data_IF_952284298203
#
_entry.id   IF_952284298203
#
_cell.length_a   1.000
_cell.length_b   1.000
_cell.length_c   1.000
_cell.angle_alpha   90.00
_cell.angle_beta   90.00
_cell.angle_gamma   90.00
#
_symmetry.space_group_name_H-M   'P 1'
#
loop_
_entity.id
_entity.type
_entity.pdbx_description
1 polymer ?
#
# COMPACT_ATOMS: atom_id res chain seq x y z
N UNK A 1 -1.70 -13.78 6.86
CA UNK A 1 -2.85 -12.62 5.65
C UNK A 1 -4.19 -12.80 6.83
N UNK A 2 -5.01 -13.84 6.15
CA UNK A 2 -6.39 -13.97 6.46
C UNK A 2 -6.86 -13.42 7.82
N UNK A 3 -6.03 -13.94 8.91
CA UNK A 3 -6.37 -13.45 10.50
C UNK A 3 -6.22 -11.67 10.40
N UNK A 4 -4.72 -11.32 10.25
CA UNK A 4 -4.60 -9.75 10.20
C UNK A 4 -5.32 -8.95 9.29
N UNK A 5 -6.40 -9.29 8.45
CA UNK A 5 -7.12 -8.60 7.33
C UNK A 5 -8.26 -8.62 7.79
N UNK A 6 -8.85 -10.37 8.45
CA UNK A 6 -10.27 -9.87 9.21
C UNK A 6 -10.24 -8.68 10.62
N UNK A 7 -9.34 -8.59 11.11
CA UNK A 7 -9.03 -8.15 12.07
C UNK A 7 -9.00 -6.51 11.70
N UNK A 8 -8.16 -6.07 11.13
CA UNK A 8 -8.16 -4.45 9.92
C UNK A 8 -9.76 -4.28 9.82
N UNK A 9 -10.00 -5.23 8.69
CA UNK A 9 -11.73 -4.99 8.70
C UNK A 9 -12.66 -5.24 9.40
N UNK A 10 -12.53 -5.62 10.58
CA UNK A 10 -13.24 -5.52 11.91
C UNK A 10 -12.95 -4.51 12.57
N UNK A 11 -12.18 -4.11 12.88
CA UNK A 11 -11.00 -2.65 13.45
C UNK A 11 -11.26 -1.21 12.92
N UNK A 12 -12.01 -1.17 11.05
CA UNK A 12 -12.01 0.01 10.90
C UNK A 12 -13.46 0.82 11.05
N UNK A 13 -13.30 2.06 11.44
CA UNK A 13 -14.76 2.58 11.77
C UNK A 13 -16.01 2.73 10.50
N UNK A 14 -15.20 2.53 9.68
CA UNK A 14 -16.10 3.04 8.30
C UNK A 14 -14.95 2.65 6.97
N UNK A 15 -16.06 2.21 6.07
CA UNK A 15 -15.25 1.27 4.75
C UNK A 15 -14.69 0.32 5.17
N UNK A 16 -15.80 -0.55 5.75
CA UNK A 16 -15.22 -2.28 6.04
C UNK A 16 -14.92 -2.92 4.50
N UNK A 17 -15.99 -2.52 3.64
CA UNK A 17 -16.74 -2.85 2.58
C UNK A 17 -14.66 -2.65 1.17
N UNK A 18 -14.45 -1.67 1.44
CA UNK A 18 -13.53 -1.31 0.76
C UNK A 18 -12.11 -1.86 0.95
N UNK A 19 -11.88 -1.97 2.04
CA UNK A 19 -10.63 -2.92 2.66
C UNK A 19 -10.98 -4.65 1.96
N UNK A 20 -12.10 -5.19 2.34
CA UNK A 20 -12.87 -6.25 1.98
C UNK A 20 -12.37 -6.78 0.26
N UNK A 21 -12.89 -5.17 -0.33
CA UNK A 21 -13.10 -5.74 -2.05
C UNK A 21 -11.22 -5.03 -2.10
N UNK A 22 -10.38 -4.77 -1.38
CA UNK A 22 -8.67 -4.77 -1.40
C UNK A 22 -7.93 -6.51 -1.89
N UNK A 23 -8.91 -6.84 -0.91
CA UNK A 23 -8.56 -8.04 0.06
C UNK A 23 -8.65 -8.94 -0.88
N UNK A 24 -9.66 -8.90 -2.07
CA UNK A 24 -10.25 -10.09 -2.65
C UNK A 24 -9.53 -9.44 -4.38
N UNK A 25 -8.83 -8.79 -4.58
CA UNK A 25 -8.23 -8.41 -5.70
C UNK A 25 -7.36 -9.72 -6.17
N UNK A 26 -7.12 -10.08 -7.50
CA UNK A 26 -6.69 -10.96 -7.88
C UNK A 26 -4.80 -11.43 -7.42
N UNK A 27 -4.40 -10.06 -7.34
CA UNK A 27 -3.04 -9.58 -6.93
C UNK A 27 -2.80 -10.04 -5.74
N UNK A 28 -3.96 -9.29 -4.66
CA UNK A 28 -3.86 -9.86 -3.22
C UNK A 28 -3.86 -11.03 -3.40
N UNK A 29 -4.89 -11.64 -3.92
CA UNK A 29 -5.27 -13.47 -3.58
C UNK A 29 -3.80 -14.36 -4.29
N UNK A 30 -3.41 -13.43 -5.40
CA UNK A 30 -1.95 -14.25 -5.53
C UNK A 30 -1.04 -14.19 -4.86
N UNK A 31 -0.34 -12.92 -4.01
CA UNK A 31 0.51 -12.80 -3.39
C UNK A 31 0.06 -13.67 -1.96
N UNK A 32 -1.15 -13.40 -1.93
CA UNK A 32 -1.36 -14.28 -0.52
C UNK A 32 -1.15 -16.05 -0.31
N UNK A 33 -1.21 -16.70 -1.58
CA UNK A 33 -1.58 -18.17 -1.50
C UNK A 33 0.42 -18.14 -2.76
N UNK A 34 1.38 -17.05 -2.65
CA UNK A 34 2.44 -17.18 -2.79
C UNK A 34 3.33 -17.13 -1.15
N UNK A 35 5.09 -17.67 -1.65
CA UNK A 35 5.48 -17.07 -0.63
C UNK A 35 6.22 -15.77 -0.47
N UNK A 36 5.62 -14.52 -0.69
CA UNK A 36 5.91 -13.14 -0.65
C UNK A 36 6.12 -12.16 0.72
N UNK A 37 6.44 -11.80 0.87
CA UNK A 37 6.57 -10.73 1.84
C UNK A 37 5.18 -9.59 2.18
N UNK A 38 5.45 -9.31 0.40
CA UNK A 38 4.05 -8.47 0.21
C UNK A 38 2.81 -8.79 0.60
N UNK A 39 2.51 -9.57 0.88
CA UNK A 39 1.38 -9.78 1.51
C UNK A 39 1.17 -9.62 2.92
N UNK A 40 1.99 -9.66 3.60
CA UNK A 40 2.53 -9.51 5.39
C UNK A 40 1.73 -7.84 5.32
N UNK A 41 2.83 -6.85 4.17
CA UNK A 41 2.99 -5.57 3.97
C UNK A 41 1.76 -5.04 4.11
N UNK A 42 0.62 -5.39 2.83
CA UNK A 42 -0.84 -5.41 2.55
C UNK A 42 -1.56 -5.67 3.82
N UNK A 43 -1.09 -6.94 4.44
CA UNK A 43 -2.43 -7.26 5.70
C UNK A 43 -2.12 -6.33 6.56
N UNK A 44 -0.82 -5.66 7.38
CA UNK A 44 -0.08 -5.01 7.98
C UNK A 44 -0.10 -3.44 7.76
N UNK A 45 -0.11 -3.04 7.02
CA UNK A 45 -0.61 -1.31 6.55
C UNK A 45 -2.25 -1.15 6.74
N UNK A 46 -2.95 -2.29 6.56
CA UNK A 46 -4.25 -2.14 6.27
C UNK A 46 -4.86 -2.29 8.14
N UNK A 47 -4.27 -3.33 8.64
CA UNK A 47 -4.16 -3.14 10.40
C UNK A 47 -3.71 -1.71 11.16
N UNK A 48 -2.80 -1.06 10.81
CA UNK A 48 -1.71 0.01 11.14
C UNK A 48 -3.07 1.01 10.39
N UNK A 49 -3.76 1.11 9.29
CA UNK A 49 -4.84 2.03 9.20
C UNK A 49 -6.01 2.03 9.80
N UNK A 50 -6.20 0.68 10.06
CA UNK A 50 -7.90 0.55 10.90
C UNK A 50 -7.55 1.14 12.75
N UNK A 51 -6.46 1.00 12.75
CA UNK A 51 -6.47 1.15 13.97
C UNK A 51 -5.99 2.84 14.26
N UNK A 52 -5.43 3.39 13.71
CA UNK A 52 -5.06 4.88 13.70
C UNK A 52 -6.38 5.65 13.09
N UNK A 53 -7.19 4.87 12.38
CA UNK A 53 -8.88 5.48 12.27
C UNK A 53 -9.76 5.57 13.07
N UNK A 54 -9.46 4.18 13.72
CA UNK A 54 -10.57 3.45 14.76
C UNK A 54 -10.03 4.35 16.08
N UNK A 55 -8.44 5.06 16.54
CA UNK A 55 -8.53 5.86 17.57
C UNK A 55 -8.85 6.97 16.93
N UNK A 56 -8.41 7.72 16.05
CA UNK A 56 -9.23 8.61 15.48
C UNK A 56 -10.75 9.06 15.61
N UNK A 57 -11.31 7.91 15.53
CA UNK A 57 -12.70 8.53 14.79
C UNK A 57 -13.56 8.24 15.94
N UNK A 58 -13.35 6.79 16.70
CA UNK A 58 -14.67 6.69 17.59
C UNK A 58 -14.10 6.23 18.70
N UNK A 59 -12.61 5.53 19.00
CA UNK A 59 -12.06 5.15 20.20
C UNK A 59 -12.21 6.75 21.69
N UNK A 60 -12.63 6.46 22.36
CA UNK A 60 -12.08 7.55 23.52
C UNK A 60 -10.81 8.10 24.09
N UNK A 61 -10.37 7.13 24.16
CA UNK A 61 -9.27 6.99 24.45
C UNK A 61 -7.85 5.98 23.96
N UNK A 62 -6.42 6.69 23.76
CA UNK A 62 -5.47 5.66 23.31
C UNK A 62 -5.09 4.79 24.15
N UNK A 63 -4.91 3.50 24.43
CA UNK A 63 -4.61 2.60 25.13
C UNK A 63 -3.04 1.76 25.08
N UNK A 64 -2.80 1.49 26.34
CA UNK A 64 -1.02 0.91 26.16
C UNK A 64 -1.13 -0.42 24.77
N UNK A 65 -1.89 -0.71 24.40
CA UNK A 65 -2.22 -1.80 24.18
C UNK A 65 -2.64 -1.51 22.16
N UNK A 66 -2.73 -0.45 22.19
CA UNK A 66 -3.13 0.20 20.80
C UNK A 66 -1.70 0.77 20.38
N UNK A 67 -0.82 1.44 21.19
CA UNK A 67 0.80 1.65 21.14
C UNK A 67 1.39 0.38 20.80
N UNK A 68 1.17 -0.25 21.57
CA UNK A 68 2.04 -1.84 21.19
C UNK A 68 1.76 -2.28 20.10
N UNK A 69 0.36 -2.66 19.43
CA UNK A 69 -0.29 -2.92 17.92
C UNK A 69 0.37 -1.84 17.05
N UNK A 70 0.72 -0.99 17.10
CA UNK A 70 1.11 0.02 15.96
C UNK A 70 2.47 -0.05 16.04
N UNK A 71 3.29 0.23 17.60
CA UNK A 71 4.99 0.34 17.24
C UNK A 71 5.47 -2.04 16.59
N UNK A 72 4.39 -2.50 16.70
CA UNK A 72 4.79 -3.84 16.92
C UNK A 72 4.49 -3.89 14.99
N UNK A 73 3.40 -3.44 14.38
CA UNK A 73 3.44 -3.39 13.00
C UNK A 73 4.52 -3.06 12.38
N UNK A 74 4.83 -1.63 12.67
CA UNK A 74 6.34 -0.54 12.30
C UNK A 74 7.56 -1.79 12.35
N UNK A 75 7.36 -2.29 13.07
CA UNK A 75 8.83 -3.19 13.28
C UNK A 75 9.01 -4.10 12.63
N UNK A 76 7.43 -4.81 11.91
CA UNK A 76 7.71 -5.69 11.22
C UNK A 76 7.69 -5.07 9.59
N UNK A 77 7.06 -4.10 9.55
CA UNK A 77 7.03 -3.57 8.18
C UNK A 77 7.96 -2.45 7.28
N UNK A 78 9.01 -2.44 8.62
CA UNK A 78 10.14 -1.64 8.37
C UNK A 78 10.98 -2.13 7.92
N UNK A 79 11.70 -3.38 8.03
CA UNK A 79 12.86 -4.00 7.57
C UNK A 79 11.92 -5.00 5.89
N UNK A 80 10.77 -4.89 6.21
CA UNK A 80 10.03 -5.52 4.77
C UNK A 80 9.95 -4.73 3.80
N UNK A 81 10.12 -3.45 3.58
CA UNK A 81 10.20 -2.41 2.86
C UNK A 81 9.73 -0.88 3.35
N UNK A 82 10.84 -0.66 3.53
CA UNK A 82 11.30 0.94 4.38
C UNK A 82 10.31 2.04 3.70
N UNK A 83 9.68 2.15 3.01
CA UNK A 83 9.32 3.37 2.18
C UNK A 83 7.46 3.07 2.59
N UNK A 84 7.14 1.80 3.43
CA UNK A 84 5.64 2.16 3.88
C UNK A 84 5.89 2.70 5.32
N UNK A 85 6.85 2.67 5.85
CA UNK A 85 7.21 3.26 7.43
C UNK A 85 7.05 5.12 7.34
N UNK A 86 5.88 5.57 6.20
CA UNK A 86 5.95 6.89 5.96
C UNK A 86 4.13 7.00 6.03
N UNK A 87 3.37 5.14 6.49
CA UNK A 87 2.10 5.40 6.75
C UNK A 87 2.19 5.99 8.36
N UNK A 88 2.77 5.54 9.49
CA UNK A 88 3.35 5.85 10.59
C UNK A 88 3.05 7.60 10.66
N UNK A 89 2.83 8.38 9.79
CA UNK A 89 2.04 9.28 9.57
C UNK A 89 0.67 9.82 9.85
N UNK A 90 -0.27 8.78 9.77
CA UNK A 90 -1.57 8.52 9.85
C UNK A 90 -1.78 8.78 11.72
N UNK A 91 -0.68 8.29 12.28
CA UNK A 91 -0.86 8.84 14.10
C UNK A 91 -1.07 9.92 14.14
N UNK A 92 -0.38 10.98 12.90
CA UNK A 92 -1.01 12.79 13.54
C UNK A 92 -2.36 12.85 13.77
N UNK A 93 -3.08 12.14 12.52
CA UNK A 93 -4.80 12.14 12.62
C UNK A 93 -5.22 11.77 14.40
N UNK A 94 -4.77 11.28 15.28
CA UNK A 94 -5.37 11.16 16.67
C UNK A 94 -4.92 12.26 17.27
N UNK A 95 -5.71 12.45 17.99
CA UNK A 95 -5.91 14.11 18.65
C UNK A 95 -5.09 13.52 19.92
N UNK A 96 -4.02 14.65 20.63
CA UNK A 96 -3.24 14.66 21.49
C UNK A 96 -4.21 14.12 22.74
N UNK A 97 -5.37 14.71 22.69
CA UNK A 97 -5.95 14.57 24.22
C UNK A 97 -6.59 13.28 23.95
N UNK A 98 -6.73 12.31 23.28
CA UNK A 98 -6.89 10.82 23.73
C UNK A 98 -5.92 9.92 24.22
N UNK A 99 -4.38 10.84 24.07
CA UNK A 99 -3.53 10.15 24.77
C UNK A 99 -3.20 10.74 26.09
N UNK A 100 -4.78 11.76 26.79
CA UNK A 100 -3.63 12.53 28.05
C UNK A 100 -2.90 13.07 27.89
N UNK A 101 -2.83 13.77 27.15
CA UNK A 101 -1.38 14.71 26.83
C UNK A 101 -0.20 15.22 25.82
N UNK A 102 0.08 15.56 25.58
CA UNK A 102 1.39 16.06 24.91
C UNK A 102 2.52 15.12 25.15
N UNK A 103 3.19 14.84 26.79
CA UNK A 103 3.93 13.81 26.93
C UNK A 103 3.73 12.65 26.82
N UNK A 104 2.35 11.97 26.67
CA UNK A 104 1.91 10.21 26.27
C UNK A 104 1.98 10.44 24.95
N UNK A 105 1.46 11.15 24.54
CA UNK A 105 1.31 11.76 22.79
C UNK A 105 3.01 11.09 22.08
N UNK A 106 3.85 11.99 22.79
CA UNK A 106 5.27 12.18 22.45
C UNK A 106 6.15 10.73 22.78
N UNK A 107 5.67 9.75 24.33
CA UNK A 107 6.22 8.82 24.48
C UNK A 107 5.80 7.68 23.24
N UNK A 108 4.04 7.83 23.48
CA UNK A 108 3.60 6.77 22.08
C UNK A 108 4.52 7.03 20.73
N UNK A 109 4.33 7.76 20.18
CA UNK A 109 4.95 8.76 19.02
C UNK A 109 7.01 7.92 19.02
N UNK A 110 7.55 7.78 19.93
CA UNK A 110 8.77 7.59 20.15
C UNK A 110 8.70 5.95 20.14
N UNK A 111 7.78 5.50 20.58
CA UNK A 111 7.29 3.85 20.73
C UNK A 111 7.59 3.34 19.32
N UNK A 112 6.69 4.13 18.78
CA UNK A 112 6.19 3.70 16.79
C UNK A 112 7.22 3.62 16.34
N UNK A 113 7.75 5.19 16.38
CA UNK A 113 8.94 5.32 15.59
C UNK A 113 10.41 4.53 15.88
N UNK A 114 10.50 4.46 17.37
CA UNK A 114 11.97 3.67 17.62
C UNK A 114 11.45 2.39 17.46
N UNK A 115 10.38 2.08 17.51
CA UNK A 115 10.38 0.24 17.32
C UNK A 115 10.70 0.13 15.87
N UNK A 116 10.46 0.78 14.51
CA UNK A 116 10.57 0.92 13.69
C UNK A 116 11.88 1.34 13.05
N UNK A 117 12.74 2.63 13.88
CA UNK A 117 14.03 2.69 13.68
C UNK A 117 14.88 1.46 14.23
N UNK A 118 14.62 0.64 15.66
CA UNK A 118 15.27 -0.13 16.11
C UNK A 118 15.47 -1.80 15.16
N UNK A 119 14.31 -2.08 14.62
CA UNK A 119 14.01 -3.55 13.79
C UNK A 119 14.97 -3.00 12.52
N UNK A 120 14.57 -1.38 12.06
CA UNK A 120 15.63 -1.47 10.48
C UNK A 120 17.38 -1.43 10.57
N UNK A 121 17.92 -0.87 11.87
CA UNK A 121 19.20 -0.98 12.44
C UNK A 121 19.12 -1.88 12.71
N UNK A 122 18.95 -3.16 13.34
CA UNK A 122 19.17 -4.41 13.34
C UNK A 122 19.11 -5.35 12.40
N UNK A 123 17.91 -5.48 11.34
CA UNK A 123 17.68 -6.00 9.83
C UNK A 123 18.46 -5.82 8.74
N UNK A 124 18.67 -4.14 8.35
CA UNK A 124 18.95 -3.78 7.45
C UNK A 124 20.08 -2.52 7.48
N UNK A 125 20.79 -2.64 8.60
CA UNK A 125 21.53 -1.25 8.75
C UNK A 125 22.91 -2.02 7.66
N UNK A 126 23.11 -2.89 6.89
CA UNK A 126 23.96 -3.05 5.85
C UNK A 126 23.25 -2.99 4.64
N UNK A 127 22.22 -3.14 4.56
CA UNK A 127 21.85 -2.92 2.99
C UNK A 127 21.34 -1.05 3.10
N UNK A 128 20.95 -0.33 4.31
CA UNK A 128 21.11 1.31 4.17
C UNK A 128 22.63 1.71 3.58
N UNK A 129 23.70 1.19 4.90
CA UNK A 129 24.94 1.98 4.42
C UNK A 129 25.66 1.30 3.24
N UNK A 130 25.14 0.26 2.11
CA UNK A 130 25.38 0.06 0.96
C UNK A 130 25.09 1.05 -0.28
N UNK A 131 23.88 1.56 0.38
CA UNK A 131 23.02 2.61 -0.88
C UNK A 131 23.34 4.18 -0.70
N UNK A 132 23.68 4.46 0.94
CA UNK A 132 23.75 5.36 1.41
C UNK A 132 25.56 5.84 1.10
N UNK A 133 26.28 4.94 1.46
CA UNK A 133 27.66 5.78 1.78
C UNK A 133 28.40 4.92 0.27
N UNK A 134 27.95 4.33 -0.56
CA UNK A 134 28.69 3.96 -2.04
C UNK A 134 28.83 5.70 -2.73
N UNK A 135 30.27 5.16 -2.98
CA UNK A 135 30.46 5.87 -4.05
C UNK A 135 30.33 5.86 -5.71
N UNK A 136 29.58 4.41 -5.98
CA UNK A 136 29.76 3.99 -7.39
C UNK A 136 28.04 3.04 -7.01
N UNK A 137 27.37 3.17 -8.11
CA UNK A 137 26.14 2.36 -7.90
C UNK A 137 26.62 1.01 -9.18
N UNK A 138 26.27 -0.28 -8.74
CA UNK A 138 25.84 -0.78 -10.09
C UNK A 138 24.75 -1.92 -9.81
N UNK A 139 24.07 -1.85 -11.42
CA UNK A 139 22.72 -2.50 -10.97
C UNK A 139 23.32 -4.10 -11.56
N UNK A 140 23.05 -4.65 -11.41
CA UNK A 140 23.81 -6.35 -11.44
C UNK A 140 23.00 -7.05 -12.70
N UNK A 141 21.57 -6.70 -12.93
CA UNK A 141 21.01 -7.42 -13.42
C UNK A 141 20.90 -6.88 -15.25
N UNK A 142 21.29 -5.53 -15.38
CA UNK A 142 21.37 -4.96 -16.15
C UNK A 142 23.23 -4.56 -16.70
N UNK A 143 23.85 -5.35 -15.85
CA UNK A 143 25.44 -5.20 -15.80
C UNK A 143 25.92 -3.84 -16.59
N UNK A 144 24.89 -2.55 -15.95
CA UNK A 144 25.27 -0.99 -15.94
C UNK A 144 25.74 -0.41 -14.58
N UNK A 145 26.06 0.82 -14.80
CA UNK A 145 26.25 1.56 -13.56
C UNK A 145 24.75 1.97 -13.40
N UNK A 146 24.43 2.30 -11.86
CA UNK A 146 23.19 3.31 -11.11
C UNK A 146 23.55 4.05 -10.78
N UNK A 147 22.05 4.81 -10.31
CA UNK A 147 22.47 6.34 -9.80
C UNK A 147 22.79 6.05 -8.48
N UNK A 148 23.65 6.93 -7.85
CA UNK A 148 24.03 6.78 -6.27
C UNK A 148 23.44 8.08 -5.59
N UNK A 149 23.11 7.81 -4.19
CA UNK A 149 21.69 8.46 -3.77
C UNK A 149 22.13 9.93 -3.21
N UNK A 150 24.06 10.34 -3.13
CA UNK A 150 24.10 11.68 -3.59
C UNK A 150 23.83 12.07 -4.61
N UNK A 151 24.25 11.31 -5.91
CA UNK A 151 23.18 11.84 -7.19
C UNK A 151 21.97 12.42 -7.55
N UNK A 152 20.90 11.88 -6.86
CA UNK A 152 19.66 11.97 -7.37
C UNK A 152 19.54 12.77 -5.76
N UNK A 153 19.89 12.81 -4.81
CA UNK A 153 19.65 14.20 -3.97
C UNK A 153 19.67 15.41 -4.49
N UNK A 154 20.88 15.70 -5.15
CA UNK A 154 21.27 16.59 -5.99
C UNK A 154 20.85 17.28 -7.57
N UNK A 155 19.95 15.85 -7.52
CA UNK A 155 19.19 16.39 -9.31
C UNK A 155 18.03 16.09 -9.21
N UNK A 156 16.88 16.86 -8.14
CA UNK A 156 15.53 16.61 -7.89
C UNK A 156 14.89 16.31 -9.39
N UNK A 157 15.21 17.36 -10.25
CA UNK A 157 14.75 17.43 -11.54
C UNK A 157 14.41 16.02 -11.88
N UNK A 158 15.76 15.49 -12.32
CA UNK A 158 15.72 14.23 -12.85
C UNK A 158 15.01 13.02 -11.89
N UNK A 159 14.85 13.33 -11.04
CA UNK A 159 14.13 12.33 -10.02
C UNK A 159 12.94 12.41 -10.30
N UNK A 160 12.03 14.05 -10.58
CA UNK A 160 10.91 14.25 -11.27
C UNK A 160 10.62 13.96 -12.55
N UNK A 161 11.39 14.20 -13.44
CA UNK A 161 11.51 13.63 -15.17
C UNK A 161 11.21 11.91 -15.08
N UNK A 162 11.98 11.09 -14.11
CA UNK A 162 11.75 10.00 -14.21
C UNK A 162 11.07 9.35 -13.65
N UNK A 163 10.15 9.92 -12.34
CA UNK A 163 8.68 9.83 -12.04
C UNK A 163 7.99 9.85 -13.48
N UNK A 164 8.00 11.09 -13.56
CA UNK A 164 6.53 11.34 -14.66
C UNK A 164 6.84 10.27 -15.88
N UNK A 165 8.34 10.02 -16.39
CA UNK A 165 8.38 9.32 -17.48
C UNK A 165 7.27 7.61 -17.08
N UNK A 166 8.32 7.42 -16.12
CA UNK A 166 7.74 5.93 -15.74
C UNK A 166 6.00 6.30 -15.61
N UNK A 167 5.19 6.81 -15.08
CA UNK A 167 3.89 7.17 -14.79
C UNK A 167 3.01 7.07 -16.42
N UNK A 168 3.82 7.84 -17.30
CA UNK A 168 3.49 8.00 -18.56
C UNK A 168 3.37 6.82 -19.48
N UNK A 169 4.57 5.98 -19.32
CA UNK A 169 5.18 5.38 -20.14
C UNK A 169 4.42 3.61 -20.12
N UNK A 170 4.60 3.83 -18.45
CA UNK A 170 4.47 2.42 -17.72
C UNK A 170 3.12 2.24 -16.71
N UNK A 171 2.39 3.33 -17.01
CA UNK A 171 1.24 3.48 -15.69
C UNK A 171 -0.08 2.42 -16.27
N UNK A 172 0.13 2.17 -17.11
CA UNK A 172 -1.36 1.10 -17.15
C UNK A 172 -0.88 -0.07 -17.40
N UNK A 173 0.72 -0.56 -16.76
CA UNK A 173 1.02 -1.58 -16.44
C UNK A 173 1.10 -2.04 -15.21
N UNK A 174 1.20 -0.43 -14.23
CA UNK A 174 1.30 -0.98 -13.07
C UNK A 174 -0.36 -0.67 -12.57
N UNK A 175 -1.43 -0.12 -13.08
CA UNK A 175 -2.72 0.03 -12.71
C UNK A 175 -3.10 -1.58 -12.97
N UNK A 176 -2.72 -2.10 -14.42
CA UNK A 176 -3.30 -3.32 -14.75
C UNK A 176 -2.62 -4.68 -13.59
N UNK A 177 -1.62 -3.83 -13.28
CA UNK A 177 -0.74 -4.81 -12.34
C UNK A 177 -0.95 -4.90 -10.79
N UNK A 178 -1.35 -3.97 -10.40
CA UNK A 178 -1.97 -3.91 -9.16
C UNK A 178 -3.42 -4.40 -9.15
N UNK A 179 -3.90 -4.47 -9.74
CA UNK A 179 -5.65 -5.29 -9.58
C UNK A 179 -5.62 -6.88 -9.91
N UNK A 180 -4.68 -7.32 -10.77
CA UNK A 180 -4.16 -8.35 -11.28
C UNK A 180 -3.43 -9.08 -12.96
N UNK A 181 -2.57 -7.49 -13.01
CA UNK A 181 -2.67 -7.86 -14.58
C UNK A 181 -1.20 -8.61 -14.67
N UNK A 182 -1.02 -9.29 -13.47
CA UNK A 182 0.61 -9.46 -13.71
C UNK A 182 0.70 -10.50 -12.74
N UNK A 183 0.00 -11.40 -12.73
CA UNK A 183 0.04 -12.99 -11.94
C UNK A 183 1.44 -14.00 -12.62
N UNK A 184 1.19 -14.72 -12.37
CA UNK A 184 2.62 -15.52 -12.11
C UNK A 184 3.96 -15.39 -12.24
N UNK A 185 4.58 -14.76 -11.80
CA UNK A 185 5.87 -14.15 -12.10
C UNK A 185 5.98 -12.95 -13.22
N UNK A 186 4.76 -12.67 -13.00
CA UNK A 186 4.69 -11.67 -14.75
C UNK A 186 4.69 -11.96 -15.36
N UNK A 187 4.43 -13.40 -15.79
CA UNK A 187 4.00 -14.15 -17.18
C UNK A 187 2.59 -13.20 -17.84
N UNK A 188 2.76 -12.63 -18.75
CA UNK A 188 1.99 -12.36 -19.70
C UNK A 188 0.61 -13.01 -20.02
N UNK A 189 0.66 -14.56 -20.43
CA UNK A 189 -0.19 -15.29 -20.74
C UNK A 189 -1.05 -15.31 -19.08
N UNK A 190 -0.83 -15.64 -18.26
CA UNK A 190 -1.46 -15.75 -16.70
C UNK A 190 -2.21 -14.76 -16.19
N UNK A 191 -2.02 -13.19 -17.32
CA UNK A 191 -2.68 -11.84 -16.66
C UNK A 191 -4.07 -12.27 -16.96
N UNK A 192 -4.73 -11.46 -15.77
CA UNK A 192 -6.38 -11.46 -15.99
C UNK A 192 -6.86 -10.54 -17.08
N UNK A 193 -7.86 -10.93 -17.78
CA UNK A 193 -8.38 -9.94 -18.96
C UNK A 193 -8.48 -9.14 -18.04
N UNK A 194 -8.25 -8.19 -19.12
CA UNK A 194 -8.53 -6.79 -19.27
C UNK A 194 -10.19 -6.20 -18.80
N UNK A 195 -11.06 -6.64 -19.21
CA UNK A 195 -12.51 -6.23 -18.82
C UNK A 195 -13.09 -6.69 -17.73
N UNK A 196 -11.92 -7.76 -16.80
CA UNK A 196 -12.10 -8.11 -15.35
C UNK A 196 -11.79 -7.05 -14.71
N UNK A 197 -10.30 -6.88 -14.94
CA UNK A 197 -9.75 -5.54 -14.26
C UNK A 197 -10.71 -4.35 -14.31
N UNK A 198 -10.81 -3.94 -15.42
CA UNK A 198 -12.19 -3.25 -15.52
C UNK A 198 -13.16 -3.53 -13.96
N UNK A 199 -13.74 -4.32 -14.40
CA UNK A 199 -15.07 -4.87 -13.28
C UNK A 199 -14.58 -4.73 -12.40
N UNK A 200 -13.73 -4.79 -11.63
CA UNK A 200 -12.81 -5.39 -10.40
C UNK A 200 -12.55 -3.67 -9.44
N UNK A 201 -12.50 -3.07 -10.65
CA UNK A 201 -11.64 -1.54 -10.77
C UNK A 201 -13.13 -0.99 -10.23
N UNK A 202 -14.39 -0.76 -11.03
CA UNK A 202 -15.40 -0.54 -10.91
C UNK A 202 -16.74 -0.92 -9.75
N UNK A 203 -15.71 -2.12 -9.42
CA UNK A 203 -16.49 -2.72 -7.86
C UNK A 203 -16.03 -1.80 -6.83
N UNK A 204 -14.49 -1.71 -6.86
CA UNK A 204 -13.82 -0.94 -6.23
C UNK A 204 -14.42 0.62 -5.86
N UNK A 205 -14.60 0.76 -7.11
CA UNK A 205 -15.01 2.82 -6.82
C UNK A 205 -16.56 2.32 -6.47
N UNK A 206 -17.44 1.57 -6.79
CA UNK A 206 -18.44 1.49 -6.01
C UNK A 206 -18.50 1.49 -4.82
N UNK A 207 -17.77 0.53 -4.07
CA UNK A 207 -17.41 0.78 -2.49
C UNK A 207 -16.67 1.61 -2.15
N UNK A 208 -15.80 2.23 -2.75
CA UNK A 208 -15.83 3.42 -2.32
C UNK A 208 -16.66 4.77 -1.92
N UNK A 209 -17.96 4.48 -2.99
CA UNK A 209 -18.75 5.83 -2.41
C UNK A 209 -19.52 5.78 -1.04
N UNK A 210 -20.20 6.67 -0.94
CA UNK A 210 -20.91 6.54 0.17
C UNK A 210 -21.93 5.99 0.41
N UNK A 211 -22.25 5.83 1.61
CA UNK A 211 -23.61 4.97 1.43
C UNK A 211 -24.48 6.22 2.30
N UNK A 212 -26.10 6.07 2.00
CA UNK A 212 -27.08 6.54 2.15
C UNK A 212 -27.10 6.95 3.95
N UNK A 213 -27.19 7.77 4.58
CA UNK A 213 -26.74 7.46 6.32
C UNK A 213 -25.48 7.10 6.54
N UNK A 214 -24.66 6.98 6.19
CA UNK A 214 -22.97 6.75 6.45
C UNK A 214 -22.40 8.14 6.69
N UNK A 215 -22.20 7.89 8.11
CA UNK A 215 -20.86 9.55 8.97
C UNK A 215 -20.11 8.79 8.30
N UNK A 216 -19.16 10.11 7.97
CA UNK A 216 -18.01 10.69 7.20
C UNK A 216 -17.46 11.37 8.39
N UNK A 217 -15.97 10.42 9.66
CA UNK A 217 -16.15 11.13 10.31
C UNK A 217 -14.83 12.16 10.35
N UNK A 218 -13.50 11.59 8.98
CA UNK A 218 -12.71 12.44 8.34
C UNK A 218 -13.34 13.91 7.30
N UNK A 219 -12.44 14.61 7.89
CA UNK A 219 -13.17 16.35 7.60
C UNK A 219 -11.90 16.49 5.84
N UNK A 220 -12.01 17.42 5.61
CA UNK A 220 -10.95 17.71 4.34
C UNK A 220 -9.85 17.57 4.42
N UNK A 221 -9.18 18.04 5.95
CA UNK A 221 -7.69 18.16 6.33
C UNK A 221 -7.44 16.89 6.13
N UNK A 222 -8.30 16.05 7.15
CA UNK A 222 -7.72 14.69 7.24
C UNK A 222 -7.66 14.00 5.68
N UNK A 223 -8.39 13.95 4.97
CA UNK A 223 -8.19 13.57 3.70
C UNK A 223 -7.26 14.57 3.04
N UNK A 224 -6.73 15.39 3.05
CA UNK A 224 -5.80 15.84 2.29
C UNK A 224 -4.23 15.36 2.88
N UNK A 225 -4.21 15.22 4.47
CA UNK A 225 -3.56 14.85 4.87
C UNK A 225 -2.61 13.05 4.57
N UNK A 226 -3.92 12.85 4.23
CA UNK A 226 -4.27 10.55 3.33
C UNK A 226 -3.07 10.95 2.55
N UNK A 227 -3.87 11.84 1.79
CA UNK A 227 -3.50 11.91 0.19
C UNK A 227 -2.26 12.35 0.14
N UNK A 228 -1.46 13.48 0.81
CA UNK A 228 -0.05 13.41 1.31
C UNK A 228 0.46 12.37 1.63
N UNK A 229 0.38 11.63 2.31
CA UNK A 229 0.99 10.34 2.88
C UNK A 229 1.41 9.37 1.57
N UNK A 230 -0.32 9.46 0.72
CA UNK A 230 -0.35 8.30 -0.31
C UNK A 230 0.72 8.32 -1.21
N UNK A 231 0.88 9.84 -1.50
CA UNK A 231 1.68 10.64 -2.40
C UNK A 231 3.45 10.83 -2.21
N UNK A 232 3.70 11.01 -0.78
CA UNK A 232 5.20 10.63 -0.18
C UNK A 232 5.38 8.75 -0.30
N UNK A 233 4.46 8.13 0.33
CA UNK A 233 4.46 6.50 -0.06
C UNK A 233 4.99 6.50 -1.19
N UNK A 234 4.61 7.02 -2.37
CA UNK A 234 4.27 6.50 -4.15
C UNK A 234 5.64 7.43 -4.69
N UNK A 235 6.50 8.23 -4.22
CA UNK A 235 7.56 9.08 -4.40
C UNK A 235 8.60 7.94 -4.08
N UNK A 236 8.88 8.02 -2.56
CA UNK A 236 10.02 7.15 -1.40
C UNK A 236 9.99 5.76 -2.79
N UNK A 237 8.60 5.18 -2.76
CA UNK A 237 8.65 4.17 -3.85
C UNK A 237 9.31 3.92 -4.93
N UNK A 238 8.79 5.05 -5.32
CA UNK A 238 9.94 5.36 -7.28
C UNK A 238 11.59 5.37 -6.90
N UNK A 239 11.65 6.07 -6.04
CA UNK A 239 12.77 7.03 -5.55
C UNK A 239 13.87 5.59 -4.74
N UNK A 240 13.29 4.25 -4.17
CA UNK A 240 13.60 3.78 -3.83
C UNK A 240 14.07 2.39 -5.21
N UNK A 241 13.57 2.79 -6.28
CA UNK A 241 13.54 1.59 -7.03
C UNK A 241 14.54 2.38 -8.36
N UNK A 242 14.75 3.56 -8.58
CA UNK A 242 15.42 4.53 -9.02
C UNK A 242 17.05 4.69 -8.32
N UNK A 243 17.03 4.08 -7.21
CA UNK A 243 18.03 4.16 -6.48
C UNK A 243 18.59 2.86 -6.21
N UNK A 244 18.10 1.59 -6.29
CA UNK A 244 18.18 0.27 -6.33
C UNK A 244 18.47 -0.59 -7.86
N UNK A 245 17.41 -0.09 -8.68
CA UNK A 245 17.55 -1.09 -9.94
C UNK A 245 17.29 -0.41 -11.11
N UNK A 246 17.44 0.79 -11.35
CA UNK A 246 17.99 1.22 -12.43
C UNK A 246 18.91 2.17 -13.12
N UNK A 247 18.99 1.05 -14.01
CA UNK A 247 20.30 1.78 -14.98
C UNK A 247 20.41 3.05 -15.05
N UNK A 248 21.71 3.86 -15.36
CA UNK A 248 22.24 5.32 -15.64
C UNK A 248 21.04 5.44 -17.11
N UNK A 249 21.26 4.44 -18.03
CA UNK A 249 20.85 4.80 -19.64
C UNK A 249 19.31 4.37 -19.31
N UNK A 250 18.74 4.04 -18.23
CA UNK A 250 17.22 4.18 -18.80
C UNK A 250 16.49 5.13 -18.68
N UNK A 251 15.63 5.25 -19.42
CA UNK A 251 14.81 6.65 -19.65
C UNK A 251 13.07 6.42 -18.63
N UNK A 252 13.16 5.37 -17.76
CA UNK A 252 12.29 5.27 -16.85
C UNK A 252 12.62 4.44 -15.34
N UNK A 253 11.76 4.19 -14.89
CA UNK A 253 12.48 4.07 -13.75
C UNK A 253 12.13 2.01 -13.21
N UNK A 254 13.09 1.42 -13.72
CA UNK A 254 13.32 -0.13 -13.90
C UNK A 254 12.14 -0.34 -12.31
N UNK A 255 11.79 -1.94 -12.20
CA UNK A 255 11.41 -2.40 -11.39
C UNK A 255 9.76 -1.66 -10.17
N UNK A 256 9.19 -1.00 -10.64
CA UNK A 256 8.76 -0.81 -10.01
C UNK A 256 7.35 -1.63 -10.36
N UNK A 257 6.17 -1.93 -9.48
CA UNK A 257 5.40 -3.05 -9.99
C UNK A 257 4.05 -2.24 -9.25
N UNK A 258 3.03 -2.58 -10.33
CA UNK A 258 1.43 -2.92 -9.60
C UNK A 258 1.41 -2.68 -7.80
N UNK A 259 1.70 -4.14 -7.85
CA UNK A 259 1.57 -4.82 -6.67
C UNK A 259 2.26 -3.69 -5.23
N UNK A 260 2.72 -3.03 -5.64
CA UNK A 260 3.39 -1.98 -4.74
C UNK A 260 2.51 -1.28 -4.31
N UNK A 261 1.65 -0.42 -4.55
CA UNK A 261 0.75 0.32 -4.52
C UNK A 261 -0.57 -0.48 -3.83
N UNK A 262 -0.67 -1.64 -3.95
CA UNK A 262 -1.66 -2.27 -2.77
C UNK A 262 -1.92 -1.67 -1.41
N UNK A 263 -0.43 -1.80 -0.47
CA UNK A 263 -1.09 -1.31 0.59
C UNK A 263 -1.66 -0.02 0.77
N UNK A 264 -1.23 1.16 0.07
CA UNK A 264 -1.96 2.74 0.30
C UNK A 264 -2.97 2.85 -0.43
N UNK A 265 -3.56 1.58 -1.47
CA UNK A 265 -4.88 1.56 -1.99
C UNK A 265 -6.11 2.02 -1.59
N UNK A 266 -6.24 0.95 -0.27
CA UNK A 266 -7.10 1.37 0.92
C UNK A 266 -7.12 2.40 1.65
N UNK A 267 -6.56 3.26 1.58
CA UNK A 267 -6.20 4.26 2.46
C UNK A 267 -6.87 5.77 1.37
N UNK A 268 -6.28 5.67 0.12
CA UNK A 268 -6.34 6.15 -1.04
C UNK A 268 -8.32 6.13 -1.60
N UNK A 269 -8.50 4.71 -1.23
CA UNK A 269 -10.04 4.69 -1.41
C UNK A 269 -11.12 5.37 -0.35
N UNK A 270 -10.94 5.21 0.58
CA UNK A 270 -11.11 5.36 2.01
C UNK A 270 -11.53 7.01 2.23
N UNK A 271 -10.44 7.94 1.01
CA UNK A 271 -10.73 9.32 0.99
C UNK A 271 -11.69 9.41 -0.11
N UNK A 272 -12.16 8.78 -0.97
CA UNK A 272 -12.87 8.97 -1.82
C UNK A 272 -14.60 9.27 -1.66
N UNK A 273 -14.97 8.37 -0.02
CA UNK A 273 -16.35 8.82 0.22
C UNK A 273 -16.57 10.16 0.74
N UNK A 274 -17.66 10.66 -0.09
CA UNK A 274 -17.73 11.75 -0.20
C UNK A 274 -19.61 12.11 0.30
N UNK A 275 -20.17 13.54 0.47
CA UNK A 275 -21.59 13.55 0.68
C UNK A 275 -22.14 14.29 -1.22
N UNK A 276 -21.32 14.55 -1.74
CA UNK A 276 -21.39 14.54 -3.15
C UNK A 276 -21.66 13.37 -4.06
N UNK A 277 -21.02 12.02 -3.77
CA UNK A 277 -21.12 11.03 -4.35
C UNK A 277 -21.68 9.90 -3.36
N UNK A 278 -22.92 9.97 -3.38
CA UNK A 278 -23.61 8.81 -2.90
C UNK A 278 -24.38 8.07 -3.85
N UNK A 279 -24.38 6.69 -3.06
CA UNK A 279 -24.67 5.29 -3.69
C UNK A 279 -25.99 5.33 -3.11
N UNK A 280 -27.02 4.97 -4.38
CA UNK A 280 -28.22 4.94 -3.98
C UNK A 280 -28.25 3.07 -3.77
N UNK A 281 -28.69 1.94 -3.25
CA UNK A 281 -29.33 1.07 -3.21
C UNK A 281 -28.41 -0.39 -3.49
N UNK A 282 -27.62 0.12 -3.74
CA UNK A 282 -26.45 -1.20 -3.85
C UNK A 282 -26.01 -2.04 -2.17
N UNK A 283 -26.25 -3.32 -2.43
CA UNK A 283 -25.90 -4.14 -0.75
C UNK A 283 -23.98 -4.39 -1.19
N UNK A 284 -23.11 -3.86 -0.06
CA UNK A 284 -21.31 -4.44 -0.46
C UNK A 284 -21.71 -5.43 -0.47
N UNK A 285 -22.80 -6.32 -0.14
CA UNK A 285 -22.45 -8.35 -0.09
C UNK A 285 -22.36 -8.27 -1.13
N UNK A 286 -23.50 -8.17 -2.31
CA UNK A 286 -23.26 -8.03 -3.72
C UNK A 286 -22.42 -7.88 -4.65
N UNK A 287 -21.56 -6.83 -4.33
CA UNK A 287 -20.80 -6.45 -4.60
C UNK A 287 -19.56 -7.18 -4.81
N UNK A 288 -19.32 -7.53 -3.41
CA UNK A 288 -18.09 -8.47 -2.69
C UNK A 288 -18.16 -9.72 -3.59
N UNK A 289 -19.31 -10.47 -3.38
CA UNK A 289 -19.81 -11.89 -3.90
C UNK A 289 -19.09 -11.40 -5.54
N UNK A 290 -19.85 -10.30 -6.19
CA UNK A 290 -19.34 -10.71 -7.88
C UNK A 290 -17.98 -10.10 -7.83
N UNK A 291 -17.08 -9.72 -7.19
CA UNK A 291 -15.95 -9.70 -7.33
C UNK A 291 -15.40 -11.09 -7.36
N UNK A 292 -15.71 -11.93 -5.59
CA UNK A 292 -15.55 -13.34 -5.22
C UNK A 292 -15.76 -14.38 -6.74
N UNK A 293 -16.98 -14.14 -7.49
CA UNK A 293 -17.03 -14.62 -8.63
C UNK A 293 -16.04 -14.51 -9.66
N UNK A 294 -15.69 -12.88 -10.25
CA UNK A 294 -14.32 -12.95 -10.54
C UNK A 294 -13.36 -13.58 -10.51
N UNK A 295 -13.08 -13.73 -9.29
CA UNK A 295 -11.70 -14.19 -8.79
C UNK A 295 -11.47 -15.68 -8.74
N UNK A 296 -12.97 -16.26 -9.14
CA UNK A 296 -13.56 -17.66 -9.16
C UNK A 296 -12.84 -18.07 -10.52
N UNK A 297 -13.27 -17.18 -11.19
CA UNK A 297 -13.02 -17.42 -12.87
C UNK A 297 -11.40 -16.79 -13.35
N UNK A 298 -10.78 -16.02 -12.51
CA UNK A 298 -9.37 -15.65 -13.03
C UNK A 298 -8.80 -17.19 -12.41
N UNK A 299 -9.15 -17.92 -11.41
CA UNK A 299 -8.17 -18.92 -10.83
C UNK A 299 -8.53 -20.30 -11.83
N UNK A 300 -9.96 -20.09 -12.21
CA UNK A 300 -9.84 -21.66 -13.09
C UNK A 300 -9.81 -21.38 -14.62
N UNK A 301 -9.66 -20.07 -14.90
CA UNK A 301 -8.46 -19.97 -15.87
C UNK A 301 -7.15 -20.25 -15.74
N UNK A 302 -6.41 -19.37 -14.93
CA UNK A 302 -5.04 -20.06 -14.66
C UNK A 302 -4.77 -21.63 -15.03
N UNK A 303 -5.33 -21.98 -14.15
CA UNK A 303 -5.41 -23.18 -13.80
C UNK A 303 -5.76 -23.93 -15.16
N UNK A 304 -6.73 -23.87 -16.30
CA UNK A 304 -6.76 -24.15 -17.43
C UNK A 304 -5.53 -23.68 -18.31
N UNK A 305 -5.16 -22.82 -18.52
CA UNK A 305 -3.55 -22.40 -18.72
C UNK A 305 -2.41 -23.25 -18.42
N UNK A 306 -2.56 -23.39 -17.39
CA UNK A 306 -1.10 -24.33 -16.67
C UNK A 306 -1.21 -25.46 -17.19
N UNK A 307 -2.59 -26.24 -17.50
CA UNK A 307 -2.49 -27.71 -17.82
C UNK A 307 -2.92 -27.56 -19.27
N UNK A 308 -2.86 -26.80 -19.99
CA UNK A 308 -2.23 -26.90 -21.15
C UNK A 308 -1.47 -26.90 -21.65
N UNK A 309 -0.54 -26.09 -20.70
CA UNK A 309 1.50 -26.36 -20.91
C UNK A 309 1.96 -27.38 -20.94
N UNK A 310 1.44 -28.38 -19.81
CA UNK A 310 1.89 -29.62 -19.69
C UNK A 310 1.29 -30.62 -20.82
#
# INVERSE_FOLDING_TARGET
YTAVGYAAVRRLPFGKEVAAGVFLLPMTLHLASSLSYDVMIIALSAYFTAVCLDLACEASRVGICDVAALAAVMAVMGPCKMVYGVIAGLCLLIPVKKFGGWGKWGLSAAAVLGAFAAAMFIVNRSTVALYTQASESYVAWAEETGYTFSQLLHSPGLVLKMCYDTLAWQGEQLYSGMIGGALGNMDGVLNTPYPVILALTAALVLLALKKPGERMPIGWKGRLWIWFLCLVCLGALMFSMLLAWTPVTSKVIQGVQGRYLLPILPLFLLTLKNDKAVRTDWRDGGILFAMGAMDVYVVLRIFSLVCLRV
#
